data_IF_157369365688
#
_entry.id   IF_157369365688
#
_cell.length_a   1.000
_cell.length_b   1.000
_cell.length_c   1.000
_cell.angle_alpha   90.00
_cell.angle_beta   90.00
_cell.angle_gamma   90.00
#
_symmetry.space_group_name_H-M   'P 1'
#
loop_
_entity.id
_entity.type
_entity.pdbx_description
1 polymer ?
#
# COMPACT_ATOMS: atom_id res chain seq x y z
N UNK A 1 9.15 -0.05 -12.34
CA UNK A 1 9.83 -1.11 -12.73
C UNK A 1 10.95 -1.41 -12.52
N UNK A 2 11.23 -3.02 -12.27
CA UNK A 2 12.44 -3.58 -12.15
C UNK A 2 14.32 -2.66 -12.58
N UNK A 3 15.09 -3.49 -12.17
CA UNK A 3 16.34 -2.87 -12.72
C UNK A 3 16.53 -3.69 -13.96
N UNK A 4 16.05 -5.09 -14.00
CA UNK A 4 15.94 -5.90 -15.79
C UNK A 4 15.23 -5.03 -16.61
N UNK A 5 13.65 -5.16 -15.92
CA UNK A 5 12.75 -4.45 -16.80
C UNK A 5 13.39 -2.74 -17.06
N UNK A 6 13.82 -2.13 -16.74
CA UNK A 6 14.43 -0.65 -17.12
C UNK A 6 15.69 -0.69 -17.98
N UNK A 7 16.50 -1.42 -17.94
CA UNK A 7 17.46 -2.12 -19.13
C UNK A 7 16.51 -2.66 -20.24
N UNK A 8 15.50 -3.46 -20.21
CA UNK A 8 15.16 -3.78 -21.37
C UNK A 8 14.49 -2.80 -22.29
N UNK A 9 13.99 -2.11 -21.76
CA UNK A 9 13.02 -1.01 -21.49
C UNK A 9 13.40 -0.20 -23.55
N UNK A 10 12.78 -0.84 -24.53
CA UNK A 10 13.33 -0.62 -25.85
C UNK A 10 12.82 1.12 -26.09
N UNK A 11 13.34 1.63 -26.52
CA UNK A 11 13.06 3.36 -27.10
C UNK A 11 13.45 4.10 -26.17
N UNK A 12 13.32 4.03 -24.66
CA UNK A 12 14.24 5.18 -24.08
C UNK A 12 15.76 5.18 -23.86
N UNK A 13 15.52 6.87 -23.19
CA UNK A 13 16.84 7.32 -23.47
C UNK A 13 17.85 6.78 -22.49
N UNK A 14 19.12 6.75 -22.25
CA UNK A 14 20.08 6.66 -21.47
C UNK A 14 19.80 7.38 -20.04
N UNK A 15 19.87 8.26 -20.26
CA UNK A 15 18.96 9.50 -19.05
C UNK A 15 17.84 8.83 -18.50
N UNK A 16 16.97 8.63 -19.09
CA UNK A 16 16.23 8.13 -18.52
C UNK A 16 15.88 7.03 -17.66
N UNK A 17 16.53 5.99 -18.41
CA UNK A 17 17.19 4.79 -17.05
C UNK A 17 18.10 4.70 -16.39
N UNK A 18 18.73 5.92 -16.51
CA UNK A 18 19.31 6.20 -15.28
C UNK A 18 18.72 6.96 -14.15
N UNK A 19 17.24 7.39 -14.99
CA UNK A 19 16.75 8.48 -13.47
C UNK A 19 16.55 7.21 -12.67
N UNK A 20 15.49 6.58 -13.63
CA UNK A 20 14.38 5.33 -13.13
C UNK A 20 15.47 4.10 -12.32
N UNK A 21 16.57 4.23 -12.73
CA UNK A 21 17.65 3.35 -11.60
C UNK A 21 17.93 3.68 -10.24
N UNK A 22 18.52 5.42 -10.66
CA UNK A 22 18.42 6.13 -9.51
C UNK A 22 17.12 5.85 -8.63
N UNK A 23 16.41 6.06 -8.98
CA UNK A 23 15.24 6.15 -8.19
C UNK A 23 14.60 4.97 -7.64
N UNK A 24 15.25 3.72 -8.35
CA UNK A 24 14.98 2.43 -7.36
C UNK A 24 16.59 2.27 -6.43
N UNK A 25 17.33 3.36 -6.24
CA UNK A 25 18.09 3.23 -4.96
C UNK A 25 19.80 2.87 -5.51
N UNK A 26 19.86 2.91 -7.21
CA UNK A 26 21.62 2.64 -7.10
C UNK A 26 22.39 3.36 -7.37
N UNK A 27 22.89 3.71 -6.63
CA UNK A 27 24.84 4.18 -7.04
C UNK A 27 24.67 4.56 -8.00
N UNK A 28 25.45 5.96 -8.23
CA UNK A 28 26.39 6.19 -9.60
C UNK A 28 27.19 5.10 -10.42
N UNK A 29 28.17 4.63 -9.55
CA UNK A 29 28.84 3.15 -9.66
C UNK A 29 27.85 2.29 -10.39
N UNK A 30 27.04 1.93 -9.74
CA UNK A 30 26.71 1.11 -10.19
C UNK A 30 25.42 1.33 -11.50
N UNK A 31 24.91 2.23 -11.79
CA UNK A 31 24.19 2.61 -12.85
C UNK A 31 24.97 2.91 -13.90
N UNK A 32 26.31 3.22 -13.61
CA UNK A 32 27.45 3.91 -14.49
C UNK A 32 27.37 2.09 -15.59
N UNK A 33 28.05 1.54 -14.50
CA UNK A 33 27.73 0.09 -14.62
C UNK A 33 27.01 -0.45 -15.44
N UNK A 34 25.99 -0.86 -14.82
CA UNK A 34 24.81 -1.67 -15.83
C UNK A 34 24.39 -0.85 -17.02
N UNK A 35 24.45 0.51 -17.33
CA UNK A 35 24.25 0.80 -18.57
C UNK A 35 25.30 1.29 -19.78
N UNK A 36 27.02 0.72 -18.96
CA UNK A 36 27.73 0.61 -20.21
C UNK A 36 28.26 2.09 -20.07
N UNK A 37 27.88 3.06 -19.15
CA UNK A 37 28.44 4.37 -19.77
C UNK A 37 29.50 4.80 -18.82
N UNK A 38 30.27 6.16 -18.76
CA UNK A 38 31.29 6.48 -18.05
C UNK A 38 30.26 7.22 -16.13
N UNK A 39 31.20 6.88 -15.65
CA UNK A 39 30.64 7.61 -14.29
C UNK A 39 30.58 8.77 -14.23
N UNK A 40 31.51 10.03 -14.98
CA UNK A 40 31.24 11.32 -15.28
C UNK A 40 29.21 11.73 -15.91
N UNK A 41 28.90 10.81 -17.10
CA UNK A 41 27.85 10.97 -17.05
C UNK A 41 27.00 10.55 -16.15
N UNK A 42 26.74 9.18 -15.67
CA UNK A 42 26.26 9.13 -14.82
C UNK A 42 25.83 10.31 -13.16
N UNK A 43 26.96 11.02 -13.03
CA UNK A 43 27.47 11.59 -12.07
C UNK A 43 26.58 12.96 -12.09
N UNK A 44 26.76 13.28 -13.61
CA UNK A 44 25.92 14.52 -13.95
C UNK A 44 24.49 14.26 -14.37
N UNK A 45 24.17 13.63 -14.83
CA UNK A 45 22.54 12.85 -14.77
C UNK A 45 21.90 12.85 -13.38
N UNK A 46 22.69 12.52 -12.45
CA UNK A 46 22.39 12.47 -11.57
C UNK A 46 22.31 13.85 -10.27
N UNK A 47 23.36 14.28 -10.45
CA UNK A 47 23.35 15.82 -9.99
C UNK A 47 21.96 17.34 -10.76
N UNK A 48 21.82 16.57 -11.85
CA UNK A 48 20.81 17.54 -12.65
C UNK A 48 19.19 16.93 -12.24
N UNK A 49 19.49 15.59 -11.76
CA UNK A 49 17.94 14.64 -11.51
C UNK A 49 17.98 15.04 -10.10
N UNK A 50 18.96 15.30 -9.16
CA UNK A 50 18.32 15.97 -7.70
C UNK A 50 18.18 17.29 -7.93
N UNK A 51 18.54 18.28 -8.72
CA UNK A 51 18.69 19.61 -8.84
C UNK A 51 17.26 19.95 -9.22
N UNK A 52 16.96 18.78 -10.69
CA UNK A 52 15.19 18.79 -10.56
C UNK A 52 13.93 18.48 -10.26
N UNK A 53 14.50 17.33 -8.88
CA UNK A 53 13.54 16.97 -8.40
C UNK A 53 13.17 17.73 -6.44
N UNK A 54 14.69 18.31 -6.40
CA UNK A 54 14.63 19.40 -5.13
C UNK A 54 13.58 20.69 -5.91
N UNK A 55 13.69 21.16 -7.04
CA UNK A 55 12.91 22.36 -7.94
C UNK A 55 11.29 21.58 -8.10
N UNK A 56 11.21 20.59 -8.37
CA UNK A 56 10.08 20.08 -8.06
C UNK A 56 9.11 19.99 -6.63
N UNK A 57 9.87 19.91 -5.58
CA UNK A 57 9.48 20.10 -4.41
C UNK A 57 9.23 21.15 -4.09
N UNK A 58 9.93 21.83 -4.58
CA UNK A 58 9.26 23.65 -4.76
C UNK A 58 8.69 24.32 -5.52
N UNK A 59 8.48 23.36 -6.54
CA UNK A 59 7.66 24.43 -8.03
C UNK A 59 6.13 24.13 -7.72
N UNK A 60 5.60 25.58 -7.79
CA UNK A 60 3.56 25.33 -8.20
C UNK A 60 3.51 24.88 -9.36
N UNK A 61 2.34 23.96 -9.36
CA UNK A 61 1.99 23.39 -10.62
C UNK A 61 2.04 24.37 -11.54
N UNK A 62 2.93 23.42 -12.66
CA UNK A 62 2.47 24.27 -14.36
C UNK A 62 1.13 24.26 -14.68
N UNK A 63 0.74 25.10 -15.38
CA UNK A 63 -0.40 25.50 -15.37
C UNK A 63 -1.85 24.34 -15.78
N UNK A 64 -1.30 23.47 -16.97
CA UNK A 64 -2.30 21.88 -16.85
C UNK A 64 -2.23 21.35 -15.47
N UNK A 65 -0.77 21.16 -15.04
CA UNK A 65 -1.43 20.57 -13.63
C UNK A 65 -2.19 21.29 -12.83
N UNK A 66 -2.24 22.32 -12.73
CA UNK A 66 -2.83 23.38 -12.07
C UNK A 66 -4.40 23.27 -12.35
N UNK A 67 -4.52 23.49 -13.31
CA UNK A 67 -6.18 23.35 -14.34
C UNK A 67 -6.52 21.95 -13.55
N UNK A 68 -5.61 20.58 -13.85
CA UNK A 68 -6.06 19.15 -13.65
C UNK A 68 -6.39 19.09 -12.28
N UNK A 69 -5.45 19.68 -11.23
CA UNK A 69 -5.65 19.82 -10.10
C UNK A 69 -7.15 20.48 -9.59
N UNK A 70 -7.82 21.58 -10.28
CA UNK A 70 -8.65 22.00 -9.80
C UNK A 70 -10.13 21.42 -10.61
N UNK A 71 -10.13 20.07 -11.48
CA UNK A 71 -11.18 19.41 -11.70
C UNK A 71 -11.28 18.45 -10.75
N UNK A 72 -12.89 18.10 -10.61
CA UNK A 72 -13.04 17.12 -9.38
C UNK A 72 -12.37 15.86 -10.58
N UNK A 73 -11.79 14.85 -9.09
CA UNK A 73 -10.99 13.73 -9.54
C UNK A 73 -12.19 12.81 -9.62
N UNK A 74 -12.31 12.16 -10.80
CA UNK A 74 -12.96 10.84 -10.99
C UNK A 74 -11.93 9.99 -10.98
N UNK A 75 -12.37 8.67 -10.09
CA UNK A 75 -11.29 7.83 -9.73
C UNK A 75 -12.05 6.63 -11.08
N UNK A 76 -10.85 6.37 -11.67
CA UNK A 76 -11.13 5.66 -12.94
C UNK A 76 -11.31 3.95 -12.46
N UNK A 77 -11.60 2.68 -13.34
CA UNK A 77 -11.72 1.40 -13.54
C UNK A 77 -10.97 0.55 -12.55
N UNK A 78 -11.54 0.17 -11.55
CA UNK A 78 -10.41 -0.49 -10.63
C UNK A 78 -9.70 -1.23 -11.28
N UNK A 79 -8.43 -1.64 -11.65
CA UNK A 79 -7.74 -2.49 -12.74
C UNK A 79 -6.03 -2.64 -11.83
N UNK A 80 -6.15 -2.41 -10.80
CA UNK A 80 -4.93 -1.94 -9.98
C UNK A 80 -4.74 -3.34 -9.56
N UNK A 81 -3.23 -4.48 -9.53
CA UNK A 81 -2.90 -5.65 -9.27
C UNK A 81 -2.59 -5.35 -7.13
N UNK A 82 -3.49 -5.96 -6.77
CA UNK A 82 -3.45 -6.37 -5.54
C UNK A 82 -3.28 -7.60 -4.38
N UNK A 83 -2.92 -7.49 -3.25
CA UNK A 83 -2.69 -8.98 -2.96
C UNK A 83 -3.02 -8.67 -1.25
N UNK A 84 -3.78 -9.31 -0.91
CA UNK A 84 -4.81 -9.57 0.65
C UNK A 84 -3.52 -10.59 1.45
N UNK A 85 -3.51 -10.26 2.87
CA UNK A 85 -2.92 -11.09 3.95
C UNK A 85 -4.11 -11.10 5.00
N UNK A 86 -4.62 -11.80 5.42
CA UNK A 86 -6.00 -11.90 6.47
C UNK A 86 -5.25 -12.97 7.61
N UNK A 87 -5.24 -12.59 8.38
CA UNK A 87 -5.15 -12.94 9.88
C UNK A 87 -6.07 -13.22 10.71
N UNK A 88 -6.82 -14.79 11.10
CA UNK A 88 -7.06 -15.04 11.56
C UNK A 88 -7.05 -16.82 12.58
N UNK A 89 -8.11 -17.14 13.45
CA UNK A 89 -7.67 -18.26 14.00
C UNK A 89 -8.74 -19.05 14.11
N UNK A 90 -8.97 -20.55 14.59
CA UNK A 90 -10.10 -21.06 14.78
C UNK A 90 -10.48 -22.16 14.21
N UNK A 91 -9.29 -22.58 12.81
CA UNK A 91 -9.98 -23.42 11.94
C UNK A 91 -8.37 -24.09 11.42
N UNK A 92 -8.92 -25.64 11.32
CA UNK A 92 -7.11 -26.04 11.11
C UNK A 92 -7.21 -26.11 9.59
N UNK A 93 -5.76 -25.91 9.07
CA UNK A 93 -5.19 -25.75 7.92
C UNK A 93 -6.10 -26.54 6.88
N UNK A 94 -6.08 -28.10 7.28
CA UNK A 94 -6.62 -28.85 6.34
C UNK A 94 -8.24 -28.55 6.22
N UNK A 95 -9.29 -28.41 7.30
CA UNK A 95 -10.36 -27.60 6.90
C UNK A 95 -10.57 -26.30 5.87
N UNK A 96 -9.45 -25.44 5.92
CA UNK A 96 -9.72 -24.00 4.89
C UNK A 96 -8.99 -24.67 3.80
N UNK A 97 -7.70 -25.52 3.52
CA UNK A 97 -7.67 -26.08 2.48
C UNK A 97 -8.58 -26.82 1.55
N UNK A 98 -9.52 -27.71 2.59
CA UNK A 98 -10.40 -28.36 1.34
C UNK A 98 -11.27 -27.63 0.97
N UNK A 99 -11.96 -26.48 1.83
CA UNK A 99 -12.81 -25.32 1.67
C UNK A 99 -12.18 -24.45 0.19
N UNK A 100 -11.19 -24.02 0.36
CA UNK A 100 -10.53 -22.82 -0.54
C UNK A 100 -10.98 -23.49 -2.07
N UNK A 101 -10.36 -25.13 -2.10
CA UNK A 101 -10.29 -25.80 -3.20
C UNK A 101 -12.06 -26.01 -3.79
N UNK A 102 -12.78 -26.35 -2.93
CA UNK A 102 -13.91 -26.84 -3.36
C UNK A 102 -14.93 -25.25 -3.71
N UNK A 103 -14.39 -24.51 -3.51
CA UNK A 103 -14.47 -22.91 -3.78
C UNK A 103 -13.88 -22.88 -5.31
N UNK A 104 -13.22 -23.78 -5.48
CA UNK A 104 -12.59 -23.61 -7.27
C UNK A 104 -11.08 -22.67 -7.14
N UNK A 105 -10.44 -22.39 -5.60
CA UNK A 105 -9.40 -21.81 -5.55
C UNK A 105 -8.01 -22.41 -5.33
N UNK A 106 -7.09 -22.54 -6.12
CA UNK A 106 -5.68 -23.16 -5.72
C UNK A 106 -5.24 -22.57 -4.53
N UNK A 107 -5.01 -23.70 -3.61
CA UNK A 107 -4.25 -23.43 -2.16
C UNK A 107 -3.37 -24.37 -1.72
N UNK A 108 -2.51 -23.70 -1.40
CA UNK A 108 -1.77 -25.00 0.12
C UNK A 108 -1.08 -24.40 1.20
N UNK A 109 -0.51 -25.84 2.02
CA UNK A 109 -0.28 -25.00 3.39
C UNK A 109 1.10 -24.49 2.86
N UNK A 110 1.64 -23.49 3.68
CA UNK A 110 3.36 -23.69 3.54
C UNK A 110 3.99 -22.93 5.17
N UNK A 111 4.78 -23.44 5.85
CA UNK A 111 5.31 -22.85 6.64
C UNK A 111 5.77 -21.58 6.21
N UNK A 112 6.22 -20.52 7.37
CA UNK A 112 6.42 -19.36 7.62
C UNK A 112 7.38 -18.17 6.51
N UNK A 113 6.95 -18.21 5.31
CA UNK A 113 7.74 -17.30 4.13
C UNK A 113 7.15 -16.11 3.84
N UNK A 114 7.74 -14.95 2.89
CA UNK A 114 7.62 -14.12 2.13
C UNK A 114 7.16 -13.97 0.73
N UNK A 115 7.64 -15.24 0.47
CA UNK A 115 7.45 -15.36 -1.09
C UNK A 115 6.21 -15.55 -1.97
N UNK A 116 6.09 -14.96 -3.05
CA UNK A 116 4.87 -14.87 -3.91
C UNK A 116 4.48 -15.88 -4.91
N UNK A 117 3.20 -16.39 -4.33
CA UNK A 117 2.79 -17.34 -4.73
C UNK A 117 1.92 -17.33 -5.84
N UNK A 118 2.02 -18.16 -6.86
CA UNK A 118 0.71 -18.00 -7.79
C UNK A 118 -0.67 -18.79 -7.12
N UNK A 119 -0.32 -19.31 -5.96
CA UNK A 119 -1.92 -19.89 -5.55
C UNK A 119 -2.10 -19.14 -4.31
N UNK A 120 -3.23 -19.62 -3.52
CA UNK A 120 -3.52 -18.78 -2.01
C UNK A 120 -2.33 -19.90 -1.10
N UNK A 121 -2.11 -19.20 -0.05
CA UNK A 121 -1.70 -19.71 1.05
C UNK A 121 -1.65 -19.93 2.48
N UNK A 122 -1.98 -20.82 2.73
CA UNK A 122 -2.23 -20.50 4.53
C UNK A 122 -0.75 -20.96 5.01
N UNK A 123 -0.42 -19.59 5.83
CA UNK A 123 1.40 -19.36 6.94
C UNK A 123 0.99 -19.59 8.28
N UNK A 124 1.74 -20.20 9.05
CA UNK A 124 1.72 -19.52 10.62
C UNK A 124 2.11 -18.00 10.70
N UNK A 125 1.50 -17.79 11.88
CA UNK A 125 1.89 -16.03 12.49
C UNK A 125 1.67 -16.31 14.32
N UNK A 126 3.11 -16.03 14.35
CA UNK A 126 3.11 -15.95 15.61
C UNK A 126 2.76 -14.80 16.66
N UNK A 127 2.55 -14.33 15.70
CA UNK A 127 1.91 -12.64 16.49
C UNK A 127 0.07 -12.40 16.70
N UNK A 128 -0.50 -13.54 16.23
CA UNK A 128 -2.24 -14.00 16.41
C UNK A 128 -1.83 -14.66 17.81
N UNK A 129 -3.54 -14.06 18.77
CA UNK A 129 -3.61 -15.24 19.51
C UNK A 129 -4.61 -16.14 19.56
N UNK A 130 -4.19 -17.56 19.26
CA UNK A 130 -5.83 -18.22 19.25
C UNK A 130 -5.68 -19.56 18.94
N UNK A 131 -6.44 -20.65 18.79
CA UNK A 131 -6.05 -21.68 18.45
C UNK A 131 -6.58 -22.07 17.23
N UNK A 132 -5.41 -22.73 16.52
CA UNK A 132 -5.09 -22.97 14.76
C UNK A 132 -4.74 -20.99 14.53
N UNK A 133 -4.31 -20.38 14.98
CA UNK A 133 -3.46 -18.77 14.74
C UNK A 133 -3.07 -19.00 12.89
N UNK A 134 -3.76 -18.44 12.19
CA UNK A 134 -2.77 -18.74 10.46
C UNK A 134 -3.46 -17.24 9.76
N UNK A 135 -2.42 -16.71 8.70
CA UNK A 135 -2.25 -16.07 8.11
C UNK A 135 -3.19 -16.74 6.64
N UNK A 136 -3.99 -16.53 5.96
CA UNK A 136 -4.29 -16.70 4.80
C UNK A 136 -3.82 -15.61 3.95
N UNK A 137 -2.64 -15.40 2.91
CA UNK A 137 -2.25 -15.28 1.71
C UNK A 137 -2.78 -14.70 0.10
N UNK A 138 -3.14 -14.12 -0.15
CA UNK A 138 -3.59 -14.11 -1.71
C UNK A 138 -2.70 -14.40 -2.91
N UNK A 139 -2.66 -14.95 -3.72
CA UNK A 139 -1.56 -14.98 -5.01
C UNK A 139 -1.82 -13.21 -5.76
N UNK A 140 -1.46 -12.85 -6.54
CA UNK A 140 -1.03 -11.63 -6.84
C UNK A 140 -2.75 -11.66 -7.44
N UNK A 141 -3.59 -10.46 -7.38
CA UNK A 141 -4.95 -10.63 -7.62
C UNK A 141 -5.16 -9.21 -8.65
N UNK A 142 -6.56 -9.06 -9.30
CA UNK A 142 -6.22 -7.73 -10.08
C UNK A 142 -7.56 -7.36 -10.45
N UNK A 143 -7.63 -6.34 -10.13
CA UNK A 143 -9.33 -5.86 -10.82
C UNK A 143 -10.30 -6.39 -10.10
N UNK A 144 -11.93 -6.43 -10.67
CA UNK A 144 -12.85 -7.07 -10.52
C UNK A 144 -12.93 -8.37 -10.25
N UNK A 145 -12.14 -9.53 -11.13
CA UNK A 145 -11.78 -10.59 -11.28
C UNK A 145 -11.00 -11.00 -9.98
N UNK A 146 -10.30 -10.42 -9.33
CA UNK A 146 -9.48 -10.58 -8.04
C UNK A 146 -10.54 -10.18 -7.30
N UNK A 147 -11.40 -9.42 -7.40
CA UNK A 147 -11.94 -9.34 -5.90
C UNK A 147 -12.77 -10.48 -5.82
N UNK A 148 -13.50 -11.19 -7.05
CA UNK A 148 -14.26 -12.15 -7.34
C UNK A 148 -13.81 -13.52 -6.26
N UNK A 149 -12.42 -14.18 -6.69
CA UNK A 149 -11.41 -14.82 -6.10
C UNK A 149 -11.26 -14.70 -4.81
N UNK A 150 -11.01 -13.07 -4.10
CA UNK A 150 -10.83 -12.72 -2.75
C UNK A 150 -12.80 -12.76 -2.21
N UNK A 151 -13.87 -12.52 -2.55
CA UNK A 151 -14.82 -12.93 -2.81
C UNK A 151 -14.86 -14.37 -1.80
N UNK A 152 -15.00 -15.67 -2.76
CA UNK A 152 -14.48 -17.24 -2.90
C UNK A 152 -14.02 -17.42 -1.34
N UNK A 153 -12.16 -17.12 -1.29
CA UNK A 153 -11.87 -16.96 0.18
C UNK A 153 -12.27 -16.61 1.29
N UNK A 154 -13.04 -15.56 1.27
CA UNK A 154 -13.58 -15.02 2.27
C UNK A 154 -15.19 -15.79 2.60
N UNK A 155 -15.77 -16.54 1.33
CA UNK A 155 -16.71 -17.47 2.11
C UNK A 155 -15.85 -18.96 2.55
N UNK A 156 -14.81 -19.04 2.35
CA UNK A 156 -14.47 -20.41 2.79
C UNK A 156 -13.93 -19.79 4.06
N UNK A 157 -13.20 -18.84 4.99
CA UNK A 157 -13.35 -18.41 5.84
C UNK A 157 -14.51 -18.44 6.45
N UNK A 158 -15.49 -18.09 6.10
CA UNK A 158 -16.86 -17.97 6.74
C UNK A 158 -17.67 -19.66 7.08
N UNK A 159 -17.42 -20.17 5.73
CA UNK A 159 -17.79 -21.04 5.85
C UNK A 159 -17.21 -22.29 7.35
N UNK A 160 -16.19 -21.91 7.23
CA UNK A 160 -15.62 -23.03 8.07
C UNK A 160 -15.23 -22.61 9.94
N UNK A 161 -15.99 -21.06 9.75
CA UNK A 161 -15.83 -20.59 10.99
C UNK A 161 -14.72 -20.01 11.41
N UNK A 162 -13.72 -19.36 10.56
CA UNK A 162 -12.92 -18.73 11.12
C UNK A 162 -13.61 -17.30 12.05
N UNK A 163 -12.23 -17.42 12.84
CA UNK A 163 -12.65 -16.04 13.80
C UNK A 163 -11.54 -15.14 13.68
N UNK A 164 -11.62 -13.94 14.28
CA UNK A 164 -10.70 -12.69 14.44
C UNK A 164 -10.59 -12.28 15.80
N UNK A 165 -10.08 -11.76 16.33
CA UNK A 165 -9.74 -10.42 17.97
C UNK A 165 -8.92 -9.40 17.47
N UNK A 166 -8.75 -9.04 18.43
CA UNK A 166 -7.63 -7.46 18.38
C UNK A 166 -5.78 -7.86 18.45
N UNK A 167 -5.47 -9.22 18.24
CA UNK A 167 -4.17 -9.54 17.71
C UNK A 167 -4.24 -9.73 16.34
N UNK A 168 -5.44 -9.83 15.38
CA UNK A 168 -5.75 -9.86 13.89
C UNK A 168 -5.67 -8.77 13.50
N UNK A 169 -4.83 -9.02 12.18
CA UNK A 169 -4.99 -7.44 11.27
C UNK A 169 -5.02 -8.31 9.56
N UNK A 170 -5.43 -6.96 9.12
CA UNK A 170 -5.51 -7.47 7.35
C UNK A 170 -4.33 -6.26 7.16
N UNK A 171 -3.35 -6.87 5.99
CA UNK A 171 -2.47 -6.49 5.12
C UNK A 171 -2.96 -6.60 3.60
N UNK A 172 -3.41 -5.41 3.21
CA UNK A 172 -3.07 -5.09 1.90
C UNK A 172 -1.97 -4.60 1.04
N UNK A 173 -1.60 -5.32 0.21
CA UNK A 173 -0.53 -4.86 -0.93
C UNK A 173 -0.93 -4.26 -2.06
N UNK A 174 -0.29 -3.15 -2.23
CA UNK A 174 -1.06 -2.82 -4.09
C UNK A 174 -0.08 -2.50 -4.69
N UNK A 175 0.21 -3.00 -5.88
CA UNK A 175 1.12 -2.96 -6.94
C UNK A 175 2.23 -1.61 -7.27
N UNK A 176 2.79 -1.40 -6.72
CA UNK A 176 3.16 0.32 -7.05
C UNK A 176 4.76 0.23 -7.90
N UNK A 177 5.15 -0.84 -9.20
CA UNK A 177 5.90 -0.67 -9.54
C UNK A 177 6.04 0.47 -10.84
N UNK A 178 4.37 0.62 -11.11
CA UNK A 178 4.29 1.60 -12.01
C UNK A 178 4.09 3.08 -11.71
N UNK A 179 4.88 3.50 -10.30
CA UNK A 179 4.48 4.90 -9.38
C UNK A 179 6.31 5.19 -9.47
N UNK A 180 5.66 6.56 -10.06
CA UNK A 180 7.06 7.71 -9.88
C UNK A 180 7.53 7.55 -8.30
N UNK A 181 8.81 7.86 -8.41
CA UNK A 181 9.06 8.60 -6.48
C UNK A 181 8.41 9.68 -5.99
N UNK A 182 7.65 10.53 -6.89
CA UNK A 182 6.75 11.70 -6.85
C UNK A 182 5.53 11.19 -6.25
N UNK A 183 5.10 10.31 -7.24
CA UNK A 183 3.38 9.91 -6.90
C UNK A 183 3.66 8.98 -5.07
N UNK A 184 5.16 8.49 -5.83
CA UNK A 184 5.07 7.46 -4.10
C UNK A 184 5.08 8.47 -2.64
N UNK A 185 6.13 9.46 -2.52
CA UNK A 185 5.85 10.65 -1.92
C UNK A 185 4.38 11.46 -1.83
N UNK A 186 3.62 11.68 -3.04
CA UNK A 186 2.42 12.05 -2.65
C UNK A 186 1.39 11.30 -1.58
N UNK A 187 1.87 9.52 -2.21
CA UNK A 187 0.79 9.02 -1.61
C UNK A 187 1.42 8.76 0.24
N UNK A 188 2.72 8.16 0.93
CA UNK A 188 2.50 8.35 1.65
C UNK A 188 2.51 9.31 2.58
N UNK A 189 2.86 10.74 1.89
CA UNK A 189 2.61 11.96 2.59
C UNK A 189 0.78 12.25 2.39
N UNK A 190 0.05 11.71 1.84
CA UNK A 190 -1.55 11.91 1.63
C UNK A 190 -2.05 10.38 3.02
N UNK A 191 -1.51 9.96 2.84
CA UNK A 191 -2.11 8.87 3.69
C UNK A 191 -1.29 9.50 5.28
N UNK A 192 0.04 10.18 5.75
CA UNK A 192 0.16 10.70 6.90
C UNK A 192 -0.62 12.07 7.32
N UNK A 193 -1.35 12.61 6.50
CA UNK A 193 -2.24 13.73 6.50
C UNK A 193 -3.36 13.21 7.02
N UNK A 194 -3.95 11.87 6.41
CA UNK A 194 -5.06 11.58 6.56
C UNK A 194 -5.34 10.60 7.39
N UNK A 195 -4.29 10.01 8.70
CA UNK A 195 -3.74 9.03 9.50
C UNK A 195 -4.98 8.86 10.90
N UNK A 196 -4.99 10.47 11.02
CA UNK A 196 -6.12 10.87 11.72
C UNK A 196 -7.31 10.60 11.60
N UNK A 197 -7.85 10.72 10.22
CA UNK A 197 -9.20 10.35 9.89
C UNK A 197 -9.42 9.09 9.52
N UNK A 198 -8.30 8.30 8.86
CA UNK A 198 -8.33 6.86 9.33
C UNK A 198 -8.45 6.75 10.07
N UNK A 199 -7.90 6.43 11.46
CA UNK A 199 -8.37 5.97 12.65
C UNK A 199 -9.59 6.18 12.77
N UNK A 200 -10.27 7.26 12.42
CA UNK A 200 -11.90 7.18 12.80
C UNK A 200 -12.67 6.01 12.06
N UNK A 201 -11.73 5.27 10.75
CA UNK A 201 -12.68 4.13 10.28
C UNK A 201 -12.47 2.62 11.07
N UNK A 202 -11.50 2.89 12.00
CA UNK A 202 -10.85 2.25 13.00
C UNK A 202 -11.55 1.57 14.43
N UNK A 203 -11.50 0.24 14.78
CA UNK A 203 -11.58 0.48 15.96
C UNK A 203 -10.46 0.70 16.58
N UNK A 204 -10.59 0.83 18.30
CA UNK A 204 -9.38 1.87 18.81
C UNK A 204 -8.17 1.59 19.42
N UNK A 205 -7.80 -0.17 19.11
CA UNK A 205 -6.93 -1.13 18.54
C UNK A 205 -5.91 -0.92 17.84
N UNK A 206 -6.76 -0.03 16.49
CA UNK A 206 -5.91 0.31 15.34
C UNK A 206 -5.71 1.73 15.04
N UNK A 207 -5.81 2.26 16.18
CA UNK A 207 -5.90 3.72 15.95
C UNK A 207 -4.36 4.10 16.58
N UNK A 208 -3.86 5.75 16.07
CA UNK A 208 -2.60 5.62 16.43
C UNK A 208 -1.06 4.87 16.66
N UNK A 209 -0.71 5.08 18.02
CA UNK A 209 0.27 3.58 17.94
C UNK A 209 -0.19 2.59 18.97
N UNK A 210 -1.41 2.29 18.83
CA UNK A 210 -2.09 1.73 20.07
C UNK A 210 -1.50 -0.23 19.23
N UNK A 211 -1.46 -0.40 18.26
CA UNK A 211 -1.01 -1.72 17.83
C UNK A 211 0.25 -1.36 17.06
N UNK A 212 1.04 -2.93 17.96
CA UNK A 212 2.92 -2.55 18.27
C UNK A 212 3.33 -2.39 17.06
N UNK A 213 2.62 -3.78 15.89
CA UNK A 213 2.91 -4.41 14.68
C UNK A 213 2.19 -3.54 13.71
N UNK A 214 1.78 -2.15 14.07
CA UNK A 214 1.11 -1.24 13.01
C UNK A 214 1.26 0.23 13.07
N UNK A 215 2.22 0.90 14.01
CA UNK A 215 2.71 2.04 14.13
C UNK A 215 2.58 2.91 13.14
N UNK A 216 1.98 4.78 13.84
CA UNK A 216 1.75 5.70 12.87
C UNK A 216 3.34 5.96 12.16
N UNK A 217 3.24 6.55 10.81
CA UNK A 217 4.09 7.04 9.93
C UNK A 217 4.52 8.75 10.65
N UNK A 218 3.97 9.28 11.73
CA UNK A 218 4.97 10.38 12.41
C UNK A 218 5.89 9.81 13.63
N UNK A 219 5.62 8.73 13.71
CA UNK A 219 6.66 8.03 14.76
C UNK A 219 7.27 9.27 15.82
N UNK A 220 6.55 9.63 16.42
CA UNK A 220 6.42 10.60 17.80
C UNK A 220 7.22 11.86 17.28
N UNK A 221 7.05 12.39 15.53
CA UNK A 221 7.45 13.54 15.97
C UNK A 221 6.21 14.53 15.13
N UNK A 222 6.32 15.60 15.33
CA UNK A 222 5.39 16.61 14.59
C UNK A 222 4.68 16.39 13.24
N UNK A 223 3.51 16.63 12.86
CA UNK A 223 3.25 16.18 10.99
C UNK A 223 3.75 17.16 10.56
N UNK A 224 4.50 18.34 10.47
CA UNK A 224 5.08 19.19 9.65
C UNK A 224 6.71 18.12 9.87
N UNK A 225 7.05 17.93 11.00
CA UNK A 225 8.64 17.16 10.51
C UNK A 225 8.83 16.13 10.17
N UNK A 226 7.34 14.72 10.19
CA UNK A 226 7.35 13.63 9.63
C UNK A 226 6.43 13.80 8.07
N UNK A 227 6.27 14.71 7.20
CA UNK A 227 5.87 15.57 6.19
C UNK A 227 7.14 16.04 5.44
N UNK A 228 7.80 16.98 6.06
CA UNK A 228 9.18 17.22 5.43
C UNK A 228 10.28 16.35 4.97
N UNK A 229 10.63 15.40 6.26
CA UNK A 229 11.13 14.31 6.05
C UNK A 229 10.76 13.52 4.50
N UNK A 230 9.19 13.18 4.64
CA UNK A 230 9.07 12.43 3.66
C UNK A 230 8.85 13.02 1.97
N UNK A 231 8.67 14.43 1.82
CA UNK A 231 8.85 15.45 0.90
C UNK A 231 10.03 15.32 0.05
N UNK A 232 10.92 15.62 1.36
CA UNK A 232 12.09 15.66 1.16
C UNK A 232 13.07 14.25 0.54
N UNK A 233 12.40 13.11 0.33
CA UNK A 233 12.84 11.85 0.00
C UNK A 233 13.35 12.36 -1.37
N UNK A 234 14.17 11.83 -1.99
CA UNK A 234 14.36 12.04 -3.87
C UNK A 234 14.29 10.19 -4.25
N UNK A 235 14.91 9.02 -3.19
CA UNK A 235 14.98 7.89 -3.45
C UNK A 235 13.96 7.31 -3.01
N UNK A 236 13.54 5.95 -3.72
CA UNK A 236 12.52 5.12 -2.55
C UNK A 236 13.16 4.01 -1.34
N UNK A 237 14.42 4.47 -1.35
CA UNK A 237 14.93 4.20 0.15
C UNK A 237 15.57 5.10 1.36
N UNK A 238 15.46 6.48 0.43
CA UNK A 238 15.19 7.47 1.39
C UNK A 238 13.77 7.76 1.95
N UNK A 239 12.67 7.51 1.43
CA UNK A 239 11.44 7.46 1.43
C UNK A 239 11.01 6.94 2.25
N UNK A 240 11.56 5.42 2.34
CA UNK A 240 11.17 4.25 2.65
C UNK A 240 11.60 4.40 4.60
N UNK A 241 13.02 4.83 4.37
CA UNK A 241 13.90 5.74 5.97
C UNK A 241 12.99 6.67 6.47
N UNK A 242 12.42 7.54 5.48
CA UNK A 242 10.95 8.25 6.42
C UNK A 242 10.34 8.39 6.76
N UNK A 243 9.25 7.12 6.03
CA UNK A 243 8.20 6.93 6.66
C UNK A 243 8.07 5.62 7.89
N UNK A 244 9.38 4.89 7.65
CA UNK A 244 9.45 3.38 8.14
C UNK A 244 10.84 3.82 8.91
N UNK A 245 10.69 2.69 10.10
CA UNK A 245 12.20 2.18 10.89
C UNK A 245 12.39 1.09 11.12
N UNK A 246 11.33 0.19 10.33
CA UNK A 246 11.05 -1.27 10.06
C UNK A 246 9.82 -1.72 9.60
N UNK A 247 9.38 -2.93 9.16
CA UNK A 247 7.93 -3.16 8.70
C UNK A 247 6.77 -2.81 9.21
N UNK A 248 6.69 -2.34 10.39
CA UNK A 248 5.75 -2.52 11.70
C UNK A 248 5.21 -0.66 11.64
N UNK A 249 4.92 -0.16 10.31
CA UNK A 249 4.14 1.00 10.16
C UNK A 249 2.45 0.73 9.41
N UNK A 250 1.74 1.38 9.66
CA UNK A 250 0.23 1.56 8.91
C UNK A 250 1.01 1.52 7.30
N UNK A 251 1.62 2.05 6.64
CA UNK A 251 2.28 2.43 5.47
C UNK A 251 3.71 1.49 5.62
N UNK A 252 3.81 0.40 4.78
CA UNK A 252 4.64 -0.03 4.71
C UNK A 252 5.73 -0.14 3.44
N UNK A 253 6.61 1.00 3.50
CA UNK A 253 7.43 1.12 2.02
C UNK A 253 8.41 -0.18 1.77
N UNK A 254 9.17 -1.17 2.91
CA UNK A 254 10.04 -2.03 2.60
C UNK A 254 9.48 -3.34 1.71
N UNK A 255 8.06 -3.46 1.48
CA UNK A 255 7.26 -4.28 0.70
C UNK A 255 8.06 -3.85 -0.72
N UNK A 256 8.10 -2.94 -1.17
CA UNK A 256 8.65 -2.09 -2.35
C UNK A 256 9.76 -3.28 -2.69
N UNK A 257 10.79 -2.95 -2.08
CA UNK A 257 11.89 -3.68 -2.05
C UNK A 257 11.86 -4.78 -2.63
N UNK A 258 11.20 -5.59 -2.03
CA UNK A 258 11.03 -7.37 -2.00
C UNK A 258 10.06 -7.84 -3.37
N UNK A 259 8.96 -6.86 -3.09
CA UNK A 259 7.82 -7.68 -3.96
C UNK A 259 7.16 -6.14 -4.88
N UNK A 260 7.55 -5.19 -5.06
CA UNK A 260 7.37 -3.54 -6.11
C UNK A 260 5.93 -3.29 -5.96
N UNK A 261 5.50 -3.49 -4.22
CA UNK A 261 4.03 -3.33 -3.74
C UNK A 261 4.22 -2.21 -2.84
N UNK A 262 2.91 -1.51 -2.13
CA UNK A 262 3.22 -0.44 -0.99
C UNK A 262 2.51 -1.27 -0.09
N UNK A 263 2.63 -1.81 1.09
CA UNK A 263 1.95 -2.00 1.88
C UNK A 263 0.98 -1.78 2.69
N UNK A 264 0.24 -1.61 2.93
CA UNK A 264 -1.03 -1.09 4.00
C UNK A 264 -1.37 -1.79 5.06
N UNK A 265 -1.28 -1.56 6.78
CA UNK A 265 -1.51 -2.95 7.52
C UNK A 265 -2.26 -2.07 8.61
N UNK A 266 -2.77 -0.59 8.38
CA UNK A 266 -3.82 -0.19 9.38
C UNK A 266 -5.12 -1.39 9.91
N UNK A 267 -5.98 -2.01 8.71
CA UNK A 267 -7.32 -2.57 9.20
C UNK A 267 -7.12 -3.30 10.31
N UNK A 268 -8.72 -3.28 10.81
CA UNK A 268 -8.60 -4.58 11.64
C UNK A 268 -8.90 -5.88 11.43
N UNK A 269 -8.24 -6.99 11.71
CA UNK A 269 -8.51 -8.43 11.24
C UNK A 269 -9.78 -8.62 10.85
N UNK A 270 -10.70 -8.99 9.82
CA UNK A 270 -11.43 -9.35 9.36
C UNK A 270 -11.83 -10.49 8.08
N UNK A 271 -12.57 -11.47 8.01
CA UNK A 271 -12.92 -12.43 7.23
C UNK A 271 -14.54 -11.69 6.21
N UNK A 272 -14.46 -10.46 6.55
CA UNK A 272 -15.82 -9.94 5.61
C UNK A 272 -15.14 -9.56 4.10
N UNK A 273 -15.98 -10.10 3.36
CA UNK A 273 -15.54 -9.75 2.00
C UNK A 273 -16.27 -7.87 1.70
N UNK A 274 -17.09 -7.78 2.30
CA UNK A 274 -17.22 -6.09 2.24
C UNK A 274 -16.41 -5.01 2.47
N UNK A 275 -15.96 -5.25 4.12
CA UNK A 275 -15.21 -4.56 4.13
C UNK A 275 -13.66 -4.66 3.84
N UNK A 276 -12.63 -6.29 3.44
CA UNK A 276 -11.82 -5.56 2.43
C UNK A 276 -12.13 -5.06 1.49
N UNK A 277 -13.42 -5.56 0.32
CA UNK A 277 -13.15 -5.09 -0.87
C UNK A 277 -12.98 -3.62 -0.67
N UNK A 278 -13.81 -3.00 0.03
CA UNK A 278 -14.01 -1.36 0.60
C UNK A 278 -12.86 -0.89 0.60
N UNK A 279 -12.04 -1.53 1.37
CA UNK A 279 -10.70 -1.48 1.78
C UNK A 279 -9.49 -1.56 1.29
N UNK A 280 -9.37 -2.19 0.23
CA UNK A 280 -8.58 -2.52 -0.97
C UNK A 280 -8.81 -1.66 -1.96
N UNK A 281 -10.16 -1.22 -2.31
CA UNK A 281 -10.85 0.32 -3.55
C UNK A 281 -10.74 1.09 -3.18
N UNK A 282 -10.50 1.61 -1.90
CA UNK A 282 -10.41 2.96 -0.80
C UNK A 282 -8.89 3.40 -0.87
N UNK A 283 -7.90 2.51 -0.73
CA UNK A 283 -6.27 2.39 -0.72
C UNK A 283 -6.34 2.39 -2.44
N UNK A 284 -6.61 2.02 -3.16
CA UNK A 284 -6.35 2.30 -4.36
C UNK A 284 -6.76 2.85 -5.49
N UNK A 285 -7.81 3.84 -4.76
CA UNK A 285 -8.54 4.88 -5.37
C UNK A 285 -7.24 6.11 -4.82
N UNK A 286 -6.55 6.03 -3.63
CA UNK A 286 -5.90 6.88 -2.59
C UNK A 286 -4.57 6.69 -3.68
N UNK A 287 -3.83 5.69 -4.14
CA UNK A 287 -3.07 5.45 -4.96
C UNK A 287 -3.05 6.52 -6.22
N UNK A 288 -4.08 6.27 -7.20
CA UNK A 288 -4.01 7.25 -8.38
C UNK A 288 -4.48 8.32 -8.01
N UNK A 289 -5.23 8.96 -6.74
CA UNK A 289 -5.07 10.26 -6.63
C UNK A 289 -3.69 10.82 -6.05
N UNK A 290 -2.97 10.14 -6.04
CA UNK A 290 -1.95 10.40 -5.12
C UNK A 290 -0.41 10.26 -6.70
N UNK A 291 -0.98 10.24 -7.55
CA UNK A 291 -0.31 10.57 -8.52
C UNK A 291 0.01 11.68 -9.29
N UNK A 292 -0.99 12.56 -8.81
CA UNK A 292 -0.68 13.91 -9.05
C UNK A 292 -1.61 15.29 -8.38
N UNK A 293 -1.90 14.66 -7.29
CA UNK A 293 -2.25 15.51 -5.91
C UNK A 293 -2.43 14.92 -4.40
N UNK A 294 -2.53 16.14 -4.05
CA UNK A 294 -2.13 16.34 -2.18
C UNK A 294 -3.52 16.35 -1.77
N UNK A 295 -3.44 15.68 -0.96
CA UNK A 295 -4.90 16.26 0.03
C UNK A 295 -5.04 16.76 1.05
N UNK A 296 -5.99 17.70 1.57
CA UNK A 296 -5.85 18.80 2.72
C UNK A 296 -5.80 18.12 3.77
N UNK A 297 -4.72 18.76 4.59
CA UNK A 297 -4.84 17.90 5.69
C UNK A 297 -6.18 17.99 6.67
N UNK A 298 -6.46 17.16 7.47
CA UNK A 298 -7.95 16.88 7.97
C UNK A 298 -8.98 16.59 6.95
N UNK A 299 -9.48 16.23 5.20
CA UNK A 299 -9.86 16.12 5.32
C UNK A 299 -10.83 15.07 5.82
N UNK A 300 -12.01 15.51 6.28
CA UNK A 300 -13.42 15.15 7.21
C UNK A 300 -14.07 13.63 6.13
N UNK A 301 -14.20 12.59 6.95
CA UNK A 301 -14.81 11.54 6.48
C UNK A 301 -16.17 11.89 5.29
N UNK A 302 -17.09 12.97 5.99
CA UNK A 302 -18.24 13.29 5.06
C UNK A 302 -17.49 13.66 3.13
N UNK A 303 -16.01 13.75 3.59
CA UNK A 303 -15.46 14.40 1.83
C UNK A 303 -14.30 13.30 1.57
N UNK A 304 -14.76 11.83 1.71
CA UNK A 304 -13.96 11.27 0.96
C UNK A 304 -14.38 10.97 -0.17
N UNK A 305 -16.11 11.53 -1.20
CA UNK A 305 -16.00 11.61 -2.11
C UNK A 305 -14.96 11.98 -2.88
N UNK A 306 -13.75 13.49 -2.15
CA UNK A 306 -12.97 14.19 -3.03
C UNK A 306 -11.67 12.87 -4.12
N UNK A 307 -12.02 11.87 -3.41
CA UNK A 307 -11.07 10.82 -3.93
C UNK A 307 -11.98 9.27 -4.25
N UNK A 308 -13.02 8.99 -3.98
CA UNK A 308 -13.61 7.91 -3.92
C UNK A 308 -14.73 7.80 -5.02
N UNK A 309 -15.30 6.47 -5.53
CA UNK A 309 -16.28 6.53 -5.67
C UNK A 309 -17.51 6.79 -4.39
N UNK A 310 -18.82 7.03 -4.73
CA UNK A 310 -19.46 7.67 -3.41
C UNK A 310 -19.98 6.54 -2.69
N UNK A 311 -20.10 5.37 -3.00
CA UNK A 311 -20.33 4.17 -2.53
C UNK A 311 -20.01 4.05 -1.35
N UNK A 312 -18.31 4.02 -1.92
CA UNK A 312 -16.83 3.89 -0.80
C UNK A 312 -17.02 4.68 -0.04
N UNK A 313 -17.01 5.98 0.24
CA UNK A 313 -17.22 7.03 0.71
C UNK A 313 -18.70 7.00 2.18
N UNK A 314 -19.59 6.30 1.48
CA UNK A 314 -20.77 6.51 1.99
C UNK A 314 -20.62 5.12 3.00
N UNK A 315 -20.01 3.83 2.89
CA UNK A 315 -19.60 3.29 3.74
C UNK A 315 -18.79 2.96 4.62
N UNK A 316 -17.75 4.25 4.26
CA UNK A 316 -16.88 4.65 5.41
C UNK A 316 -17.69 5.44 6.20
N UNK A 317 -18.44 5.92 5.80
CA UNK A 317 -19.57 7.35 6.43
C UNK A 317 -19.84 6.17 7.63
N UNK A 318 -20.50 5.17 7.58
CA UNK A 318 -21.54 4.59 8.16
C UNK A 318 -20.90 3.74 8.98
N UNK A 319 -19.71 3.34 9.16
CA UNK A 319 -18.16 2.64 9.74
C UNK A 319 -18.19 3.38 10.66
N UNK A 320 -17.89 4.75 10.66
CA UNK A 320 -17.31 5.62 11.42
C UNK A 320 -18.77 5.97 12.52
N UNK A 321 -19.79 5.90 11.56
CA UNK A 321 -20.78 5.88 12.99
C UNK A 321 -21.09 5.04 13.99
N UNK A 322 -21.37 3.92 13.23
CA UNK A 322 -21.01 2.89 14.25
C UNK A 322 -19.80 2.20 15.09
N UNK A 323 -18.61 2.30 14.85
CA UNK A 323 -17.83 2.93 15.49
C UNK A 323 -17.69 3.70 17.27
N UNK A 324 -18.44 4.80 16.40
CA UNK A 324 -18.55 5.44 17.74
C UNK A 324 -19.52 4.90 18.63
N UNK A 325 -20.39 4.56 18.26
CA UNK A 325 -21.85 4.50 18.76
C UNK A 325 -21.50 2.94 19.82
N UNK A 326 -20.36 2.22 19.55
CA UNK A 326 -19.97 1.10 20.60
C UNK A 326 -19.06 1.81 21.35
N UNK A 327 -18.30 2.41 21.79
CA UNK A 327 -17.74 2.86 22.61
C UNK A 327 -18.71 3.81 24.06
N UNK A 328 -19.59 3.54 23.60
CA UNK A 328 -20.70 4.07 25.01
C UNK A 328 -21.48 2.64 25.51
#
# INVERSE_FOLDING_TARGET
MTTAQILATAGATKTWKMQQLFALGHTRREVATLLGVGYGFAQNVYAAWIAASAERALVTPSRTAAQQALAPFAPGPFNRTFGVEIEAFGVTSAALLAELRAQGLEAQAEGYNHTTRGHWKITSDASISGPNAFELVSPVLQGLEGLADLERACRALRICGAQVNSTCGLHVHLGARDLSIEAMRQLVRNYLVLEPTIDQLMPADRRGDAAYYCRSLQRGRTLAAAEQAILSATTAQELGNAANTNRYHKVNMQSFFRQGTIEFRQHSGTTNFEKISMWVRFLANLVDFSKQRLVTPALPVSEFATFNQRDIATFYQRRRTALATRTR
#
